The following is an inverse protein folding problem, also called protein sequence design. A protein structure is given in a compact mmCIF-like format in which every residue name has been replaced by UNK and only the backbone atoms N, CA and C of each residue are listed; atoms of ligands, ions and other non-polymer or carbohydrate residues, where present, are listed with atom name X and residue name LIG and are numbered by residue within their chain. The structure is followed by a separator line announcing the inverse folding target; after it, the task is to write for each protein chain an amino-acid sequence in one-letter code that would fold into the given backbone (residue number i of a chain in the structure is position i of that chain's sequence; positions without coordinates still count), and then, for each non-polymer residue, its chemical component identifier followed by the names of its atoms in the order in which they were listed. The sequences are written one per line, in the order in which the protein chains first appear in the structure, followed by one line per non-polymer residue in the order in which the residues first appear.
data_IF_001543719867
#
_entry.id   IF_001543719867
#
_cell.length_a   1.000
_cell.length_b   1.000
_cell.length_c   1.000
_cell.angle_alpha   90.00
_cell.angle_beta   90.00
_cell.angle_gamma   90.00
#
_symmetry.space_group_name_H-M   'P 1'
#
loop_
_entity.id
_entity.type
_entity.pdbx_description
1 polymer ?
#
# COMPACT_ATOMS: atom_id res chain seq x y z
N UNK A 1 -21.40 -12.30 -7.35
CA UNK A 1 -20.22 -12.10 -8.41
C UNK A 1 -20.75 -13.46 -9.71
N UNK A 2 -20.60 -12.56 -10.83
CA UNK A 2 -21.02 -13.07 -12.52
C UNK A 2 -20.26 -14.87 -12.30
N UNK A 3 -20.23 -15.52 -12.74
CA UNK A 3 -19.69 -16.86 -12.65
C UNK A 3 -18.10 -16.49 -13.87
N UNK A 4 -18.07 -15.89 -14.44
CA UNK A 4 -16.96 -15.29 -14.98
C UNK A 4 -16.02 -15.21 -14.08
N UNK A 5 -16.02 -14.05 -13.40
CA UNK A 5 -15.34 -13.62 -12.59
C UNK A 5 -14.99 -14.88 -11.55
N UNK A 6 -15.28 -15.41 -11.26
CA UNK A 6 -14.97 -16.69 -10.09
C UNK A 6 -13.90 -17.89 -11.01
N UNK A 7 -14.24 -17.60 -11.85
CA UNK A 7 -13.15 -18.64 -13.49
C UNK A 7 -12.08 -18.10 -13.48
N UNK A 8 -12.05 -16.93 -13.47
CA UNK A 8 -10.77 -15.86 -13.66
C UNK A 8 -10.24 -15.31 -12.44
N UNK A 9 -10.58 -15.83 -11.68
CA UNK A 9 -9.84 -15.74 -9.96
C UNK A 9 -9.49 -16.71 -9.95
N UNK A 10 -9.89 -18.16 -9.65
CA UNK A 10 -9.61 -19.38 -10.15
C UNK A 10 -8.27 -19.43 -10.51
N UNK A 11 -8.72 -19.30 -12.29
CA UNK A 11 -7.28 -19.38 -12.97
C UNK A 11 -5.90 -18.88 -12.63
N UNK A 12 -6.45 -17.28 -12.39
CA UNK A 12 -5.17 -16.81 -11.73
C UNK A 12 -4.21 -17.00 -10.30
N UNK A 13 -5.11 -17.62 -9.22
CA UNK A 13 -4.58 -18.71 -8.42
C UNK A 13 -3.79 -19.18 -8.83
N UNK A 14 -4.54 -20.59 -9.60
CA UNK A 14 -3.65 -21.51 -9.48
C UNK A 14 -2.41 -21.38 -10.59
N UNK A 15 -2.40 -20.33 -11.87
CA UNK A 15 -1.47 -19.84 -12.46
C UNK A 15 0.04 -18.97 -11.44
N UNK A 16 -0.76 -18.61 -10.51
CA UNK A 16 0.64 -18.02 -9.45
C UNK A 16 1.22 -18.98 -9.28
N UNK A 17 0.67 -20.37 -8.49
CA UNK A 17 1.44 -21.48 -8.13
C UNK A 17 2.13 -21.97 -8.84
N UNK A 18 1.82 -22.38 -9.73
CA UNK A 18 2.63 -22.97 -11.10
C UNK A 18 3.57 -22.63 -11.85
N UNK A 19 3.49 -20.96 -11.29
CA UNK A 19 4.95 -20.00 -11.88
C UNK A 19 5.81 -19.81 -10.93
N UNK A 20 5.40 -20.29 -9.57
CA UNK A 20 6.14 -20.01 -8.91
C UNK A 20 6.96 -21.89 -8.71
N UNK A 21 7.04 -22.48 -9.05
CA UNK A 21 7.70 -23.33 -9.23
C UNK A 21 8.54 -23.44 -10.39
N UNK A 22 8.09 -22.78 -11.65
CA UNK A 22 8.93 -22.74 -12.55
C UNK A 22 9.95 -21.78 -12.70
N UNK A 23 9.43 -20.39 -11.67
CA UNK A 23 10.91 -19.81 -11.55
C UNK A 23 11.49 -19.54 -10.71
N UNK A 24 11.35 -20.31 -9.56
CA UNK A 24 12.20 -20.55 -8.49
C UNK A 24 13.67 -20.86 -8.21
N UNK A 25 13.99 -21.75 -9.89
CA UNK A 25 15.39 -21.91 -9.64
C UNK A 25 16.42 -21.27 -9.69
N UNK A 26 16.32 -19.80 -10.01
CA UNK A 26 17.90 -18.98 -9.81
C UNK A 26 17.08 -17.40 -9.32
N UNK A 27 18.02 -17.01 -8.92
CA UNK A 27 17.66 -15.43 -8.01
C UNK A 27 17.22 -14.85 -9.17
N UNK A 28 17.92 -14.71 -10.33
CA UNK A 28 17.24 -13.60 -11.27
C UNK A 28 16.29 -13.85 -12.17
N UNK A 29 15.50 -15.23 -12.16
CA UNK A 29 14.18 -15.72 -12.41
C UNK A 29 13.21 -15.38 -11.39
N UNK A 30 13.87 -15.91 -9.95
CA UNK A 30 12.90 -15.10 -8.70
C UNK A 30 12.62 -13.71 -8.69
N UNK A 31 13.66 -12.57 -9.05
CA UNK A 31 13.84 -11.68 -8.97
C UNK A 31 12.63 -10.49 -9.97
N UNK A 32 13.15 -11.27 -11.19
CA UNK A 32 12.08 -10.92 -12.50
C UNK A 32 10.31 -11.59 -12.14
N UNK A 33 10.14 -12.55 -11.65
CA UNK A 33 8.98 -13.17 -11.12
C UNK A 33 8.46 -12.55 -10.26
N UNK A 34 8.98 -11.48 -9.17
CA UNK A 34 8.68 -11.11 -8.09
C UNK A 34 7.99 -9.29 -8.60
N UNK A 35 9.15 -8.77 -9.55
CA UNK A 35 8.94 -7.80 -10.10
C UNK A 35 7.44 -8.10 -11.22
N UNK A 36 7.62 -8.68 -11.85
CA UNK A 36 6.18 -9.15 -12.41
C UNK A 36 4.86 -9.09 -11.80
N UNK A 37 4.75 -9.54 -10.67
CA UNK A 37 3.89 -10.13 -10.02
C UNK A 37 3.36 -8.71 -9.12
N UNK A 38 4.55 -8.31 -8.71
CA UNK A 38 4.24 -6.63 -7.79
C UNK A 38 3.28 -5.62 -9.39
N UNK A 39 3.70 -5.88 -10.10
CA UNK A 39 3.25 -4.99 -11.10
C UNK A 39 1.88 -5.09 -11.40
N UNK A 40 1.92 -6.21 -11.57
CA UNK A 40 0.64 -7.00 -11.82
C UNK A 40 -0.68 -6.51 -10.64
N UNK A 41 0.13 -6.61 -9.05
CA UNK A 41 -0.87 -6.41 -8.39
C UNK A 41 -1.29 -4.87 -7.93
N UNK A 42 0.06 -4.08 -7.90
CA UNK A 42 0.06 -2.60 -8.33
C UNK A 42 -0.91 -2.02 -9.65
N UNK A 43 -0.97 -2.51 -10.54
CA UNK A 43 -2.30 -2.61 -11.50
C UNK A 43 -3.41 -2.91 -11.46
N UNK A 44 -3.77 -4.04 -10.80
CA UNK A 44 -5.07 -4.52 -10.12
C UNK A 44 -5.37 -3.34 -9.18
N UNK A 45 -4.55 -3.13 -7.93
CA UNK A 45 -4.84 -2.17 -7.03
C UNK A 45 -5.18 -0.71 -7.37
N UNK A 46 -5.03 0.04 -8.23
CA UNK A 46 -4.93 1.01 -9.13
C UNK A 46 -6.38 1.38 -9.86
N UNK A 47 -6.33 -0.40 -10.44
CA UNK A 47 -8.20 -0.19 -11.02
C UNK A 47 -9.42 -0.31 -9.89
N UNK A 48 -8.78 -0.66 -8.30
CA UNK A 48 -9.77 -0.41 -7.58
C UNK A 48 -10.33 0.65 -7.21
N UNK A 49 -11.75 0.98 -6.67
CA UNK A 49 -12.51 2.00 -6.42
C UNK A 49 -11.76 1.99 -4.76
N UNK A 50 -11.95 3.69 -4.28
CA UNK A 50 -11.52 4.00 -2.82
C UNK A 50 -12.37 2.97 -1.65
N UNK A 51 -13.67 2.65 -2.00
CA UNK A 51 -14.48 1.37 -1.24
C UNK A 51 -13.71 0.26 -1.20
N UNK A 52 -13.79 -0.41 -2.30
CA UNK A 52 -12.84 -1.56 -2.51
C UNK A 52 -11.46 -1.94 -1.47
N UNK A 53 -10.81 -0.81 -1.82
CA UNK A 53 -9.63 -0.31 -1.56
C UNK A 53 -9.04 -0.32 0.13
N UNK A 54 -10.27 0.52 0.66
CA UNK A 54 -10.69 0.58 2.13
C UNK A 54 -10.89 -1.05 2.70
N UNK A 55 -11.88 -1.63 1.88
CA UNK A 55 -12.30 -3.25 2.21
C UNK A 55 -11.28 -4.10 1.79
N UNK A 56 -10.39 -3.84 1.13
CA UNK A 56 -8.98 -5.08 0.71
C UNK A 56 -8.33 -4.67 2.09
N UNK A 57 -7.82 -3.28 2.65
CA UNK A 57 -6.91 -3.24 3.72
C UNK A 57 -7.47 -3.69 4.90
N UNK A 58 -8.96 -3.62 5.24
CA UNK A 58 -9.47 -3.75 6.04
C UNK A 58 -9.27 -5.47 6.39
N UNK A 59 -9.25 -6.32 5.07
CA UNK A 59 -9.79 -7.66 5.06
C UNK A 59 -7.98 -8.60 5.15
N UNK A 60 -7.19 -7.62 4.44
CA UNK A 60 -5.73 -8.18 4.92
C UNK A 60 -5.37 -7.93 6.26
N UNK A 61 -5.88 -7.30 7.04
CA UNK A 61 -5.53 -6.79 8.40
C UNK A 61 -4.15 -6.36 8.49
N UNK A 62 -3.76 -5.49 7.76
CA UNK A 62 -2.75 -4.36 8.12
C UNK A 62 -2.70 -3.09 9.12
N UNK A 63 -2.28 -2.84 10.25
CA UNK A 63 -2.68 -2.15 10.89
C UNK A 63 -2.30 -0.60 10.37
N UNK A 64 -3.24 -0.38 9.44
CA UNK A 64 -3.63 1.05 9.02
C UNK A 64 -4.56 1.56 9.67
N UNK A 65 -4.28 2.21 10.60
CA UNK A 65 -5.49 3.70 11.18
C UNK A 65 -5.58 4.89 10.52
N UNK A 66 -6.58 4.85 9.85
CA UNK A 66 -6.61 6.44 9.26
C UNK A 66 -6.80 7.43 10.87
N UNK A 67 -6.38 8.34 10.45
CA UNK A 67 -6.23 9.77 11.39
C UNK A 67 -7.39 10.49 11.32
N UNK A 68 -7.73 10.89 12.75
CA UNK A 68 -9.11 11.60 12.82
C UNK A 68 -8.69 13.26 11.88
N UNK A 69 -9.66 13.75 11.72
CA UNK A 69 -9.64 15.06 11.12
C UNK A 69 -9.02 16.07 12.41
N UNK A 70 -9.38 15.72 13.29
CA UNK A 70 -8.46 16.55 14.51
C UNK A 70 -7.59 16.41 14.42
N UNK A 71 -6.60 15.20 14.76
CA UNK A 71 -5.17 15.26 14.93
C UNK A 71 -4.92 15.59 14.13
N UNK A 72 -5.38 15.35 12.22
CA UNK A 72 -4.40 16.16 11.44
C UNK A 72 -4.86 17.39 11.61
N UNK A 73 -5.36 18.58 11.43
CA UNK A 73 -5.69 19.42 11.64
C UNK A 73 -4.53 19.98 13.00
N UNK A 74 -4.06 19.15 14.12
CA UNK A 74 -2.91 19.39 14.61
C UNK A 74 -1.43 19.02 13.99
N UNK A 75 -1.67 18.38 13.48
CA UNK A 75 -0.07 17.86 12.85
C UNK A 75 -0.24 18.36 10.90
N UNK A 76 -1.08 19.47 10.82
CA UNK A 76 -1.15 19.47 9.57
C UNK A 76 -0.05 20.30 9.06
N UNK A 77 0.99 21.04 9.79
CA UNK A 77 2.12 21.69 9.28
C UNK A 77 3.18 21.01 9.75
N UNK A 78 3.37 19.97 10.49
CA UNK A 78 4.57 19.04 10.95
C UNK A 78 4.10 17.55 9.37
N UNK A 79 3.00 17.74 8.99
CA UNK A 79 2.93 16.50 7.89
C UNK A 79 3.25 17.10 6.16
N UNK A 80 2.75 18.33 6.31
CA UNK A 80 3.78 19.19 5.24
C UNK A 80 4.86 19.67 5.05
N UNK A 81 5.91 19.38 6.10
CA UNK A 81 6.98 19.29 6.07
C UNK A 81 7.58 18.62 5.95
N UNK A 82 6.74 17.13 6.39
CA UNK A 82 7.86 16.02 6.73
C UNK A 82 7.35 14.87 5.08
N UNK A 83 6.77 15.49 3.91
CA UNK A 83 6.24 14.78 2.79
C UNK A 83 6.74 15.27 1.91
N UNK A 84 7.31 15.08 1.03
CA UNK A 84 8.30 15.85 -0.26
C UNK A 84 7.91 15.75 -1.27
N UNK A 85 7.22 16.63 -1.99
CA UNK A 85 6.04 16.85 -3.53
C UNK A 85 4.64 16.25 -3.11
N UNK A 86 4.23 17.16 -1.76
CA UNK A 86 2.52 17.49 -1.62
C UNK A 86 2.48 19.06 -2.71
N UNK A 87 2.14 18.66 -3.91
CA UNK A 87 1.53 19.56 -3.93
C UNK A 87 0.11 20.29 -3.75
N UNK A 88 -0.67 19.78 -2.96
CA UNK A 88 -2.02 19.39 -2.58
C UNK A 88 -2.52 19.94 -1.08
N UNK A 89 -2.75 20.00 -0.52
CA UNK A 89 -3.55 20.75 0.67
C UNK A 89 -3.27 19.99 1.79
N UNK A 90 -2.99 19.48 2.82
CA UNK A 90 -3.09 18.15 3.58
C UNK A 90 -4.21 17.68 4.12
N UNK A 91 -5.36 18.58 3.83
CA UNK A 91 -6.20 18.49 4.48
C UNK A 91 -7.37 17.52 3.48
N UNK A 92 -6.90 17.76 2.25
CA UNK A 92 -7.32 16.59 1.15
C UNK A 92 -7.06 15.32 0.62
N UNK A 93 -5.56 14.97 1.69
CA UNK A 93 -5.47 13.52 1.50
C UNK A 93 -5.40 12.80 2.60
N UNK A 94 -5.66 11.65 2.58
CA UNK A 94 -5.88 10.52 3.81
C UNK A 94 -4.64 10.35 4.29
N UNK A 95 -4.29 10.17 5.21
CA UNK A 95 -3.42 9.76 6.04
C UNK A 95 -3.55 8.49 7.25
N UNK A 96 -2.64 8.25 6.85
CA UNK A 96 -2.56 6.70 8.02
C UNK A 96 -1.93 6.67 9.27
N UNK A 97 -1.90 6.35 10.19
CA UNK A 97 -1.20 6.20 11.43
C UNK A 97 -1.08 4.66 11.48
N UNK A 98 0.60 4.19 11.53
CA UNK A 98 1.22 2.63 11.10
C UNK A 98 2.61 2.46 12.03
N UNK A 99 2.99 1.34 12.74
CA UNK A 99 4.13 1.47 13.09
C UNK A 99 5.21 1.09 12.70
N UNK A 100 6.53 2.07 13.21
CA UNK A 100 7.38 2.19 12.77
C UNK A 100 8.45 1.51 11.90
N UNK A 101 8.18 -0.09 12.25
CA UNK A 101 8.51 -0.96 12.07
C UNK A 101 8.09 -1.41 10.43
N UNK A 102 6.76 -1.03 10.31
CA UNK A 102 6.19 -1.47 9.32
C UNK A 102 6.51 -0.44 8.00
N UNK A 103 6.98 0.87 9.17
CA UNK A 103 7.51 1.95 8.09
C UNK A 103 8.71 2.32 7.28
N UNK A 104 10.06 1.51 7.67
CA UNK A 104 11.30 1.77 7.59
C UNK A 104 11.73 2.49 6.51
N UNK A 105 11.40 1.86 5.10
CA UNK A 105 11.44 2.52 4.01
C UNK A 105 11.20 3.78 3.64
N UNK A 106 10.28 4.60 4.61
CA UNK A 106 9.34 5.47 4.39
C UNK A 106 10.32 6.78 5.51
N UNK A 107 10.90 6.21 6.55
CA UNK A 107 11.09 7.33 7.63
C UNK A 107 12.88 7.05 7.44
N UNK A 108 13.35 5.97 6.89
CA UNK A 108 14.94 6.08 6.48
C UNK A 108 15.15 7.07 5.46
N UNK A 109 13.98 7.17 4.31
CA UNK A 109 14.31 8.11 3.62
C UNK A 109 14.02 9.89 3.95
N UNK A 110 13.18 9.83 5.58
CA UNK A 110 12.88 11.26 5.80
C UNK A 110 11.54 11.34 4.89
N UNK A 111 10.59 10.75 4.26
CA UNK A 111 9.99 11.07 3.24
C UNK A 111 7.99 10.91 4.30
N UNK A 112 8.41 10.54 5.51
CA UNK A 112 7.20 10.56 6.49
C UNK A 112 7.46 11.28 7.92
N UNK A 113 6.37 11.71 8.35
CA UNK A 113 6.26 12.44 9.92
C UNK A 113 6.31 11.04 10.90
N UNK A 114 7.05 11.53 11.99
CA UNK A 114 7.32 10.28 13.02
C UNK A 114 6.56 10.94 14.24
N UNK A 115 5.65 10.79 15.29
CA UNK A 115 5.68 11.21 16.56
C UNK A 115 5.03 10.16 17.50
N UNK A 116 5.33 10.06 18.73
CA UNK A 116 5.19 8.85 19.69
C UNK A 116 5.63 7.44 19.18
N UNK A 117 6.35 6.93 18.29
CA UNK A 117 6.94 5.41 18.10
C UNK A 117 5.47 4.99 16.78
N UNK A 118 5.11 6.05 15.69
CA UNK A 118 4.12 5.67 15.08
C UNK A 118 4.52 6.99 13.42
N UNK A 119 4.68 6.28 12.69
CA UNK A 119 5.05 6.87 11.21
C UNK A 119 3.14 7.65 10.57
N UNK A 120 3.15 8.82 9.93
CA UNK A 120 2.05 9.09 9.32
C UNK A 120 2.42 9.43 8.07
N UNK A 121 1.93 8.15 7.36
CA UNK A 121 1.94 7.86 5.70
C UNK A 121 0.84 8.11 4.62
N UNK A 122 1.14 9.33 3.83
CA UNK A 122 -0.02 9.94 3.39
C UNK A 122 -1.08 8.10 2.48
N UNK A 123 -1.83 8.02 1.94
CA UNK A 123 -2.20 7.67 0.73
C UNK A 123 -1.41 6.91 -0.30
N UNK A 124 -1.38 7.74 -0.55
CA UNK A 124 0.08 7.69 -2.04
C UNK A 124 1.32 7.02 -1.48
N UNK A 125 1.60 7.13 -0.60
CA UNK A 125 2.50 5.90 0.00
C UNK A 125 2.64 4.71 0.43
N UNK A 126 1.40 4.11 0.70
CA UNK A 126 0.72 2.73 0.69
C UNK A 126 0.55 2.21 -0.54
N UNK A 127 -0.07 2.78 -1.29
CA UNK A 127 -0.24 2.47 -2.98
C UNK A 127 1.04 2.50 -3.62
#
# INVERSE_FOLDING_TARGET
LAEGDYEARRKDHISHFILRLAYCQSEDLRRWFLQQEMDLLRYRFNELTDSLRQKFLEHVNLPFEAISEDLKAELSHELQMSTPGLTCNVKDIMFYKVGLADAVDLFRARKVFIKDGFAYVPQKDID
#
